data_IF_064957538278
#
_entry.id   IF_064957538278
#
_cell.length_a   1.000
_cell.length_b   1.000
_cell.length_c   1.000
_cell.angle_alpha   90.00
_cell.angle_beta   90.00
_cell.angle_gamma   90.00
#
_symmetry.space_group_name_H-M   'P 1'
#
loop_
_entity.id
_entity.type
_entity.pdbx_description
1 polymer ?
#
# COMPACT_ATOMS: atom_id res chain seq x y z
N UNK A 1 -6.90 -18.49 9.62
CA UNK A 1 -5.52 -18.43 8.30
C UNK A 1 -5.49 -17.35 8.20
N UNK A 2 -4.63 -16.59 8.03
CA UNK A 2 -4.38 -15.15 7.09
C UNK A 2 -4.43 -15.77 5.91
N UNK A 3 -5.39 -15.39 4.77
CA UNK A 3 -5.62 -16.15 3.34
C UNK A 3 -4.59 -15.53 2.59
N UNK A 4 -4.06 -13.99 2.62
CA UNK A 4 -3.01 -14.05 1.70
C UNK A 4 -1.44 -15.05 1.46
N UNK A 5 -0.46 -15.01 0.74
CA UNK A 5 0.35 -15.50 0.65
C UNK A 5 1.39 -14.32 0.49
N UNK A 6 2.80 -14.63 1.65
CA UNK A 6 3.56 -13.93 1.21
C UNK A 6 4.44 -13.42 0.18
N UNK A 7 4.96 -12.02 -0.33
CA UNK A 7 5.32 -11.55 -1.10
C UNK A 7 6.76 -10.45 -1.19
N UNK A 8 7.09 -10.57 -1.95
CA UNK A 8 7.94 -9.50 -1.88
C UNK A 8 8.43 -9.12 -3.27
N UNK A 9 8.65 -7.67 -3.17
CA UNK A 9 8.93 -6.68 -4.46
C UNK A 9 10.08 -5.16 -4.45
N UNK A 10 10.57 -5.52 -5.35
CA UNK A 10 10.92 -4.14 -5.19
C UNK A 10 10.38 -3.00 -6.34
N UNK A 11 10.24 -1.79 -5.94
CA UNK A 11 9.36 -0.64 -6.36
C UNK A 11 10.06 0.34 -6.21
N UNK A 12 10.38 1.19 -7.69
CA UNK A 12 11.20 2.47 -7.53
C UNK A 12 12.44 2.41 -6.35
N UNK A 13 13.05 1.18 -5.90
CA UNK A 13 14.30 0.86 -5.44
C UNK A 13 13.47 0.53 -4.05
N UNK A 14 12.74 0.61 -3.28
CA UNK A 14 12.09 0.25 -2.19
C UNK A 14 11.63 -1.09 -2.01
N UNK A 15 11.45 -1.78 -1.04
CA UNK A 15 11.28 -2.64 -0.87
C UNK A 15 9.82 -3.50 -0.32
N UNK A 16 9.05 -3.57 -0.76
CA UNK A 16 7.59 -4.05 -0.30
C UNK A 16 7.72 -5.77 -0.09
N UNK A 17 7.06 -6.00 1.78
CA UNK A 17 7.18 -7.47 1.78
C UNK A 17 5.70 -7.71 2.97
N UNK A 18 4.61 -8.01 2.14
CA UNK A 18 3.51 -8.81 3.25
C UNK A 18 3.72 -9.07 4.64
N UNK A 19 4.65 -9.69 4.82
CA UNK A 19 5.37 -10.24 5.87
C UNK A 19 5.78 -9.68 6.85
N UNK A 20 6.47 -8.38 6.51
CA UNK A 20 6.66 -7.43 7.36
C UNK A 20 5.88 -6.00 7.26
N UNK A 21 4.85 -6.43 6.15
CA UNK A 21 3.65 -5.05 6.28
C UNK A 21 2.82 -5.24 7.09
N UNK A 22 1.78 -4.28 7.45
CA UNK A 22 0.52 -4.53 8.16
C UNK A 22 -0.69 -4.45 7.69
N UNK A 23 -1.24 -5.41 7.67
CA UNK A 23 -2.47 -5.33 6.53
C UNK A 23 -3.61 -4.79 7.64
N UNK A 24 -4.21 -3.70 6.58
CA UNK A 24 -5.03 -2.94 6.61
C UNK A 24 -6.55 -3.13 6.63
N UNK A 25 -6.77 -3.64 5.63
CA UNK A 25 -8.05 -3.86 4.98
C UNK A 25 -8.14 -5.38 3.96
N UNK A 26 -8.71 -6.17 3.68
CA UNK A 26 -9.37 -7.14 2.99
C UNK A 26 -10.45 -7.08 2.07
N UNK A 27 -10.79 -7.95 0.85
CA UNK A 27 -11.41 -8.71 0.41
C UNK A 27 -11.16 -9.85 0.19
N UNK A 28 -11.33 -10.74 1.25
CA UNK A 28 -10.68 -12.32 1.16
C UNK A 28 -11.48 -13.26 0.02
N UNK A 29 -12.96 -12.80 -0.31
CA UNK A 29 -13.64 -13.47 -1.63
C UNK A 29 -13.00 -12.70 -2.82
N UNK A 30 -12.93 -11.27 -3.01
CA UNK A 30 -11.85 -11.12 -4.33
C UNK A 30 -10.48 -11.17 -4.52
N UNK A 31 -9.96 -12.10 -3.31
CA UNK A 31 -8.62 -12.11 -3.49
C UNK A 31 -7.65 -10.39 -3.21
N UNK A 32 -8.40 -9.35 -3.05
CA UNK A 32 -7.60 -8.04 -2.45
C UNK A 32 -7.18 -7.71 -1.15
N UNK A 33 -5.72 -7.27 -0.91
CA UNK A 33 -5.31 -7.05 0.34
C UNK A 33 -4.70 -5.46 0.55
N UNK A 34 -5.11 -5.07 1.49
CA UNK A 34 -4.33 -3.33 1.68
C UNK A 34 -3.44 -3.73 3.04
N UNK A 35 -2.30 -3.28 2.07
CA UNK A 35 -1.07 -3.05 3.46
C UNK A 35 -0.43 -1.94 3.41
N UNK A 36 0.36 -1.19 4.81
CA UNK A 36 1.17 -0.29 5.01
C UNK A 36 2.33 -0.89 5.25
N UNK A 37 3.59 -0.26 4.22
CA UNK A 37 4.61 -0.82 4.35
C UNK A 37 5.31 -0.33 5.85
N UNK A 38 6.34 -0.64 6.22
CA UNK A 38 7.13 -0.01 7.58
C UNK A 38 8.31 1.51 7.30
N UNK A 39 7.96 1.69 5.38
CA UNK A 39 8.29 3.04 5.28
C UNK A 39 7.18 4.23 5.25
N UNK A 40 6.22 3.78 5.84
CA UNK A 40 5.11 4.39 5.88
C UNK A 40 4.21 4.01 4.55
N UNK A 41 4.53 4.10 3.04
CA UNK A 41 4.25 3.18 2.04
C UNK A 41 3.08 2.33 2.11
N UNK A 42 2.13 2.68 1.22
CA UNK A 42 0.69 1.65 1.12
C UNK A 42 1.03 1.27 -0.15
N UNK A 43 0.61 -0.51 -0.44
CA UNK A 43 0.46 -1.14 -1.23
C UNK A 43 -0.25 -2.63 -1.14
N UNK A 44 -0.91 -2.82 -2.18
CA UNK A 44 -2.22 -3.98 -2.72
C UNK A 44 -1.30 -4.95 -2.75
N UNK A 45 -1.80 -5.90 -2.27
CA UNK A 45 -2.20 -7.45 -2.98
C UNK A 45 -3.09 -7.78 -3.81
N UNK A 46 -3.33 -8.40 -4.87
CA UNK A 46 -4.32 -8.67 -5.55
C UNK A 46 -3.89 -10.02 -6.25
N UNK A 47 -4.71 -11.52 -5.48
CA UNK A 47 -4.51 -12.80 -6.00
C UNK A 47 -5.72 -12.91 -7.56
N UNK A 48 -5.06 -13.16 -8.31
CA UNK A 48 -5.57 -13.35 -9.73
C UNK A 48 -5.15 -14.42 -10.58
N UNK A 49 -4.69 -15.03 -11.71
CA UNK A 49 -4.42 -15.76 -12.42
C UNK A 49 -2.74 -15.47 -12.24
N UNK A 50 -2.65 -14.20 -11.51
CA UNK A 50 -0.98 -13.84 -11.15
C UNK A 50 -0.95 -13.20 -10.03
N UNK A 51 -0.46 -13.51 -9.04
CA UNK A 51 -0.54 -12.65 -7.89
C UNK A 51 0.76 -11.38 -8.35
N UNK A 52 0.04 -10.13 -7.88
CA UNK A 52 0.37 -8.83 -7.81
C UNK A 52 0.65 -7.92 -6.93
N UNK A 53 1.69 -7.09 -6.69
CA UNK A 53 1.58 -6.23 -5.68
C UNK A 53 1.83 -4.64 -6.67
N UNK A 54 1.12 -3.70 -6.07
CA UNK A 54 0.99 -2.52 -7.07
C UNK A 54 1.03 -1.61 -5.53
N UNK A 55 2.07 -0.65 -5.46
CA UNK A 55 2.38 0.19 -4.46
C UNK A 55 1.32 1.79 -4.81
N UNK A 56 0.28 1.85 -3.87
CA UNK A 56 -0.73 3.32 -3.90
C UNK A 56 -0.15 4.57 -3.24
N UNK A 57 -0.64 5.49 -3.75
CA UNK A 57 -0.67 6.48 -3.01
C UNK A 57 -1.69 6.37 -2.25
N UNK A 58 -1.71 7.41 -0.46
CA UNK A 58 -2.33 7.38 0.24
C UNK A 58 -4.06 7.57 -0.13
N UNK A 59 -3.83 8.45 -1.07
CA UNK A 59 -5.60 8.67 -0.94
C UNK A 59 -6.24 7.27 -2.07
N UNK A 60 -5.43 7.07 -3.13
CA UNK A 60 -5.79 5.74 -3.47
C UNK A 60 -6.09 4.44 -2.61
N UNK A 61 -5.06 4.33 -1.60
CA UNK A 61 -5.26 3.49 -0.05
C UNK A 61 -6.09 4.05 0.46
N UNK A 62 -6.19 4.95 1.05
CA UNK A 62 -7.41 5.56 1.83
C UNK A 62 -9.02 4.99 0.78
N UNK A 63 -9.27 5.49 -0.45
CA UNK A 63 -10.26 5.19 -1.21
C UNK A 63 -10.79 3.65 -1.49
N UNK A 64 -9.60 2.77 -1.20
CA UNK A 64 -9.48 1.60 -1.35
C UNK A 64 -9.74 0.97 -0.01
N UNK A 65 -8.78 0.98 1.14
CA UNK A 65 -9.59 0.93 2.28
C UNK A 65 -10.81 0.99 2.52
N UNK A 66 -11.96 2.41 2.33
CA UNK A 66 -13.31 2.76 2.15
C UNK A 66 -13.92 1.11 1.96
N UNK A 67 -13.77 0.83 0.61
CA UNK A 67 -14.32 -0.12 -0.01
C UNK A 67 -14.06 -1.23 0.25
N UNK A 68 -12.96 -1.75 0.48
CA UNK A 68 -13.45 -3.12 1.15
C UNK A 68 -13.70 -3.55 2.26
N UNK A 69 -14.80 -4.63 2.37
CA UNK A 69 -15.39 -5.16 3.43
C UNK A 69 -14.92 -5.27 4.40
N UNK A 70 -13.52 -6.06 4.67
CA UNK A 70 -13.16 -6.54 5.83
C UNK A 70 -12.14 -5.46 6.45
N UNK A 71 -12.37 -4.49 7.83
CA UNK A 71 -11.56 -4.10 8.18
C UNK A 71 -10.59 -4.77 9.17
N UNK A 72 -9.09 -4.74 9.48
CA UNK A 72 -8.36 -5.15 10.12
C UNK A 72 -7.41 -4.25 10.99
N UNK A 73 -7.53 -2.63 10.95
CA UNK A 73 -6.89 -1.87 11.74
C UNK A 73 -8.79 -0.95 11.43
N UNK A 74 -8.27 0.25 12.49
CA UNK A 74 -9.32 1.47 12.61
C UNK A 74 -8.66 2.84 11.39
N UNK A 75 -9.47 3.38 10.99
CA UNK A 75 -9.20 4.56 10.07
C UNK A 75 -7.40 5.31 10.64
N UNK A 76 -7.43 5.59 12.04
CA UNK A 76 -6.25 6.48 12.80
C UNK A 76 -5.15 5.32 12.68
N UNK A 77 -5.52 4.06 12.61
CA UNK A 77 -4.19 3.32 12.96
C UNK A 77 -3.23 2.96 11.57
N UNK A 78 -4.67 3.17 10.33
CA UNK A 78 -4.14 2.87 9.40
C UNK A 78 -3.62 3.73 8.12
N UNK A 79 -3.73 4.93 8.69
CA UNK A 79 -3.78 6.43 8.33
C UNK A 79 -3.46 7.63 9.14
N UNK A 80 -2.81 7.44 10.21
CA UNK A 80 -2.15 7.98 11.18
C UNK A 80 -1.60 9.57 10.61
N UNK A 81 -0.79 9.83 9.73
CA UNK A 81 -0.80 10.88 9.25
C UNK A 81 -1.65 12.03 8.68
N UNK A 82 -2.70 11.36 8.24
CA UNK A 82 -4.35 12.24 7.65
C UNK A 82 -5.51 12.45 9.25
N UNK A 83 -4.70 11.34 10.50
CA UNK A 83 -5.97 11.60 11.30
C UNK A 83 -4.73 11.96 12.86
N UNK A 84 -3.73 12.12 12.36
CA UNK A 84 -2.79 12.65 13.80
C UNK A 84 -2.71 11.54 14.31
N UNK A 85 -2.35 10.74 14.25
CA UNK A 85 -1.91 9.20 14.91
C UNK A 85 -0.23 9.41 15.22
N UNK A 86 0.19 9.33 16.47
CA UNK A 86 1.85 9.37 16.70
C UNK A 86 2.28 8.43 16.25
N UNK A 87 3.72 8.61 15.90
CA UNK A 87 4.31 7.08 15.32
C UNK A 87 4.19 6.63 14.01
N UNK A 88 5.66 6.80 13.50
CA UNK A 88 6.41 6.64 12.22
C UNK A 88 6.62 8.30 11.19
N UNK A 89 6.86 8.69 11.29
CA UNK A 89 7.31 9.68 10.52
C UNK A 89 8.45 9.19 10.02
N UNK A 90 8.73 8.70 8.51
CA UNK A 90 9.72 8.45 7.83
C UNK A 90 8.82 8.81 6.33
N UNK A 91 9.52 10.07 6.25
CA UNK A 91 9.42 10.87 5.07
C UNK A 91 9.99 10.19 3.68
N UNK A 92 8.52 9.40 2.84
CA UNK A 92 9.69 8.89 1.96
C UNK A 92 9.20 9.64 0.49
N UNK A 93 9.72 9.24 -0.78
CA UNK A 93 9.73 9.94 -1.58
C UNK A 93 8.11 10.12 -2.71
N UNK A 94 7.17 9.05 -1.83
CA UNK A 94 5.73 9.19 -2.40
C UNK A 94 4.67 10.48 -1.26
N UNK A 95 5.72 10.84 -0.32
CA UNK A 95 4.81 11.96 0.28
C UNK A 95 4.69 13.55 -0.43
N UNK A 96 5.42 13.52 -1.10
CA UNK A 96 5.82 14.44 -2.36
C UNK A 96 4.90 14.58 -3.49
N UNK A 97 3.82 15.37 -3.46
CA UNK A 97 3.21 15.14 -4.83
C UNK A 97 3.66 15.53 -6.24
N UNK A 98 4.83 16.46 -6.30
CA UNK A 98 5.51 16.96 -7.57
C UNK A 98 6.69 15.21 -8.03
N UNK A 99 7.41 15.05 -6.79
CA UNK A 99 8.08 13.75 -6.47
C UNK A 99 7.42 12.59 -7.36
N UNK A 100 6.41 12.38 -7.43
CA UNK A 100 5.44 11.43 -7.32
C UNK A 100 4.92 11.92 -9.17
N UNK A 101 4.55 13.07 -9.16
CA UNK A 101 3.87 12.90 -10.89
C UNK A 101 5.69 12.82 -11.73
N UNK A 102 7.01 13.24 -11.01
CA UNK A 102 8.04 12.83 -11.65
C UNK A 102 8.34 11.48 -11.80
N UNK A 103 8.30 11.01 -10.82
CA UNK A 103 8.14 8.88 -11.25
C UNK A 103 7.31 8.80 -12.07
N UNK A 104 5.92 9.41 -12.28
CA UNK A 104 4.81 8.49 -13.20
C UNK A 104 5.44 9.14 -14.42
N UNK A 105 5.96 10.11 -14.58
CA UNK A 105 6.42 10.51 -16.27
C UNK A 105 7.46 9.74 -16.43
N UNK A 106 8.87 9.25 -15.45
CA UNK A 106 9.43 7.83 -15.69
C UNK A 106 8.83 6.62 -16.17
N UNK A 107 7.63 6.16 -15.88
CA UNK A 107 6.97 4.92 -15.99
C UNK A 107 6.36 5.52 -17.36
N UNK A 108 6.15 6.71 -18.12
CA UNK A 108 5.77 6.31 -19.52
C UNK A 108 6.16 6.86 -20.64
N UNK A 109 7.66 6.62 -20.46
CA UNK A 109 8.98 6.69 -21.53
C UNK A 109 9.36 5.71 -21.62
N UNK A 110 8.80 4.94 -22.58
CA UNK A 110 9.50 3.41 -23.18
C UNK A 110 9.68 4.05 -24.98
N UNK A 111 10.86 3.58 -25.75
CA UNK A 111 12.54 3.93 -25.58
C UNK A 111 12.36 5.47 -26.77
#
# INVERSE_FOLDING_TARGET
MSGFKTMSAVVDGERYRTALARLLASDAAGGVYLFRAHNSGYFVQRHGERDELEVLTPAEARALYERLPEKHQPPANAFPRELGGVGLDTETPYDDEEERERLRRYRGGDP
#
